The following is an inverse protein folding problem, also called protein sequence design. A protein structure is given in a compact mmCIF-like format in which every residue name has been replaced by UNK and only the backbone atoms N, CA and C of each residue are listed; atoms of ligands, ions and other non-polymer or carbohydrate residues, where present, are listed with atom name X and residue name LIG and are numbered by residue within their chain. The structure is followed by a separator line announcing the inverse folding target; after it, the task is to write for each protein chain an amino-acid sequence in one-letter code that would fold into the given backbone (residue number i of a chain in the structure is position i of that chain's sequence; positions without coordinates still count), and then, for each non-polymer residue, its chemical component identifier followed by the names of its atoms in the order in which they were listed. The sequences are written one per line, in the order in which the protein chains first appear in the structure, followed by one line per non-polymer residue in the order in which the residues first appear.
data_IF_450109449726
#
_entry.id   IF_450109449726
#
_cell.length_a   1.000
_cell.length_b   1.000
_cell.length_c   1.000
_cell.angle_alpha   90.00
_cell.angle_beta   90.00
_cell.angle_gamma   90.00
#
_symmetry.space_group_name_H-M   'P 1'
#
loop_
_entity.id
_entity.type
_entity.pdbx_description
1 polymer ?
#
# COMPACT_ATOMS: atom_id res chain seq x y z
N UNK A 1 4.96 1.35 -3.35
CA UNK A 1 3.90 1.29 -2.02
C UNK A 1 4.37 2.16 -1.13
N UNK A 2 3.35 3.05 -0.78
CA UNK A 2 4.10 4.23 -0.14
C UNK A 2 2.79 4.42 0.77
N UNK A 3 2.53 4.92 2.13
CA UNK A 3 1.38 5.56 3.02
C UNK A 3 0.38 6.10 2.01
N UNK A 4 1.20 7.38 1.23
CA UNK A 4 0.33 7.88 0.44
C UNK A 4 -0.61 7.63 -0.89
N UNK A 5 0.28 6.82 -1.68
CA UNK A 5 -0.26 6.21 -2.32
C UNK A 5 -1.11 4.91 -2.58
N UNK A 6 -0.93 4.33 -1.29
CA UNK A 6 -1.12 3.07 -1.16
C UNK A 6 -2.85 3.09 -1.11
N UNK A 7 -3.62 4.02 -0.77
CA UNK A 7 -5.00 4.07 -0.88
C UNK A 7 -5.77 4.07 -2.14
N UNK A 8 -5.33 5.29 -2.65
CA UNK A 8 -5.75 5.47 -3.77
C UNK A 8 -5.72 4.54 -4.70
N UNK A 9 -4.25 3.76 -5.00
CA UNK A 9 -4.31 2.38 -5.88
C UNK A 9 -4.98 1.00 -5.33
N UNK A 10 -5.11 0.93 -4.15
CA UNK A 10 -6.19 -0.23 -3.68
C UNK A 10 -7.11 0.10 -4.09
N UNK A 11 -7.48 1.59 -3.74
CA UNK A 11 -9.08 1.70 -4.10
C UNK A 11 -9.35 1.71 -6.05
N UNK A 12 -8.52 2.03 -6.73
CA UNK A 12 -8.50 2.19 -8.12
C UNK A 12 -8.63 0.40 -8.77
N UNK A 13 -7.18 -0.26 -7.83
CA UNK A 13 -7.58 -1.80 -7.71
C UNK A 13 -8.93 -2.37 -7.28
N UNK A 14 -9.28 -2.31 -6.36
CA UNK A 14 -10.49 -2.58 -6.33
C UNK A 14 -11.68 -2.20 -7.56
N UNK A 15 -12.27 -1.25 -8.07
CA UNK A 15 -12.60 -0.80 -8.33
C UNK A 15 -12.57 -2.30 -10.35
N UNK A 16 -11.39 -2.04 -10.72
CA UNK A 16 -10.45 -2.72 -11.68
C UNK A 16 -10.96 -4.34 -11.53
N UNK A 17 -10.99 -5.23 -9.93
CA UNK A 17 -11.14 -6.07 -9.94
C UNK A 17 -12.63 -6.49 -10.36
N UNK A 18 -13.45 -5.37 -9.92
CA UNK A 18 -15.08 -5.58 -9.82
C UNK A 18 -15.43 -5.12 -10.90
N UNK A 19 -14.89 -4.41 -12.13
CA UNK A 19 -14.92 -4.00 -13.35
C UNK A 19 -14.44 -5.10 -14.82
N UNK A 20 -13.60 -5.34 -14.55
CA UNK A 20 -12.77 -6.12 -15.26
C UNK A 20 -13.05 -7.82 -15.45
N UNK A 21 -12.73 -8.39 -13.86
CA UNK A 21 -12.37 -9.83 -13.82
C UNK A 21 -13.88 -10.57 -13.72
N UNK A 22 -14.34 -11.54 -14.26
CA UNK A 22 -15.34 -12.60 -13.98
C UNK A 22 -15.23 -12.88 -12.30
N UNK A 23 -16.63 -13.13 -12.16
CA UNK A 23 -17.05 -13.30 -10.50
C UNK A 23 -16.44 -14.42 -9.99
N UNK A 24 -15.85 -15.39 -10.48
CA UNK A 24 -14.93 -16.48 -9.88
C UNK A 24 -13.66 -15.83 -9.72
N UNK A 25 -12.96 -15.28 -10.53
CA UNK A 25 -11.47 -14.41 -10.21
C UNK A 25 -11.39 -13.63 -9.33
N UNK A 26 -12.31 -12.92 -8.79
CA UNK A 26 -12.35 -11.24 -8.30
C UNK A 26 -11.92 -11.70 -6.77
N UNK A 27 -12.67 -12.91 -5.90
CA UNK A 27 -11.84 -13.35 -4.70
C UNK A 27 -10.12 -13.59 -4.47
N UNK A 28 -9.89 -14.41 -5.82
CA UNK A 28 -8.13 -14.92 -5.74
C UNK A 28 -7.40 -13.18 -6.12
N UNK A 29 -8.22 -12.33 -7.21
CA UNK A 29 -7.60 -10.93 -7.02
C UNK A 29 -7.22 -10.12 -6.10
N UNK A 30 -8.81 -10.52 -5.18
CA UNK A 30 -8.50 -9.72 -3.68
C UNK A 30 -7.25 -10.06 -3.02
N UNK A 31 -7.39 -11.52 -2.84
CA UNK A 31 -6.38 -11.37 -2.25
C UNK A 31 -5.23 -11.69 -2.52
N UNK A 32 -4.73 -11.55 -3.86
CA UNK A 32 -3.30 -11.03 -4.50
C UNK A 32 -2.82 -10.13 -4.60
N UNK A 33 -3.81 -9.03 -4.44
CA UNK A 33 -4.13 -7.50 -4.30
C UNK A 33 -3.44 -7.39 -3.32
N UNK A 34 -3.99 -7.73 -2.33
CA UNK A 34 -3.84 -7.79 -0.72
C UNK A 34 -2.57 -7.83 -0.39
N UNK A 35 -2.00 -9.07 -0.72
CA UNK A 35 -0.54 -9.69 -0.56
C UNK A 35 0.68 -9.02 -0.86
N UNK A 36 0.40 -8.67 -2.61
CA UNK A 36 1.52 -7.52 -3.08
C UNK A 36 1.36 -6.02 -1.97
N UNK A 37 0.11 -5.78 -1.92
CA UNK A 37 0.52 -4.16 -0.80
C UNK A 37 0.87 -4.62 0.41
N UNK A 38 0.04 -5.78 1.49
CA UNK A 38 1.40 -5.87 2.77
C UNK A 38 2.69 -6.46 2.49
N UNK A 39 2.51 -7.50 1.69
CA UNK A 39 4.38 -7.79 1.26
C UNK A 39 5.43 -6.70 1.07
N UNK A 40 4.57 -6.08 -0.64
CA UNK A 40 5.77 -4.66 -0.82
C UNK A 40 5.78 -3.88 0.27
N UNK A 41 4.88 -3.44 0.91
CA UNK A 41 4.78 -2.15 2.04
C UNK A 41 5.61 -2.70 3.19
N UNK A 42 5.39 -3.97 3.59
CA UNK A 42 6.21 -4.27 4.91
C UNK A 42 7.37 -4.54 4.70
N UNK A 43 7.52 -5.18 3.76
CA UNK A 43 9.46 -5.40 2.58
C UNK A 43 10.24 -3.97 3.01
N UNK A 44 9.62 -3.09 2.54
CA UNK A 44 9.95 -1.67 2.42
C UNK A 44 9.74 -1.17 3.67
N UNK A 45 8.69 -1.33 4.48
CA UNK A 45 8.88 -0.89 6.07
C UNK A 45 10.02 -1.48 6.90
N UNK A 46 10.20 -2.56 6.56
CA UNK A 46 11.37 -3.25 7.19
C UNK A 46 12.77 -3.31 6.20
N UNK A 47 12.90 -2.25 5.06
CA UNK A 47 14.25 -2.33 4.18
C UNK A 47 14.77 -3.51 3.64
N UNK A 48 13.73 -4.15 3.34
CA UNK A 48 14.49 -5.66 2.88
C UNK A 48 15.26 -5.64 1.90
N UNK A 49 16.06 -6.06 1.89
CA UNK A 49 17.21 -5.65 0.38
C UNK A 49 16.73 -6.07 -0.96
N UNK A 50 16.79 -5.55 -1.84
CA UNK A 50 16.54 -5.72 -3.59
C UNK A 50 15.07 -4.99 -3.41
N UNK A 51 14.44 -4.13 -2.68
CA UNK A 51 13.62 -3.21 -2.85
C UNK A 51 13.98 -2.20 -3.23
N UNK A 52 14.88 -1.55 -3.72
CA UNK A 52 15.73 -0.44 -3.77
C UNK A 52 15.07 0.46 -4.97
N UNK A 53 14.67 -0.60 -6.29
CA UNK A 53 14.01 -0.10 -7.48
C UNK A 53 12.94 0.69 -6.91
N UNK A 54 11.96 0.51 -5.93
CA UNK A 54 10.87 1.37 -5.80
C UNK A 54 10.96 2.09 -5.58
N UNK A 55 12.23 2.81 -4.59
CA UNK A 55 12.33 3.70 -3.68
C UNK A 55 13.18 4.96 -4.12
N UNK A 56 13.86 4.50 -4.91
CA UNK A 56 14.87 4.95 -5.41
C UNK A 56 14.53 6.59 -6.49
N UNK A 57 13.89 6.25 -7.30
CA UNK A 57 13.51 7.26 -8.39
C UNK A 57 12.49 8.41 -6.96
N UNK A 58 12.35 8.34 -6.22
CA UNK A 58 11.65 9.13 -5.23
C UNK A 58 12.89 9.73 -3.94
N UNK A 59 13.77 9.71 -4.62
CA UNK A 59 15.04 10.21 -3.67
C UNK A 59 14.97 10.09 -2.11
N UNK A 60 14.15 8.99 -2.07
CA UNK A 60 14.16 8.32 -0.77
C UNK A 60 15.49 7.53 -0.20
N UNK A 61 16.01 8.07 1.04
CA UNK A 61 16.98 6.94 1.99
C UNK A 61 16.94 5.51 2.11
N UNK A 62 15.94 4.88 2.08
CA UNK A 62 15.60 3.85 2.05
C UNK A 62 14.04 3.23 2.07
N UNK A 63 13.65 1.85 2.41
CA UNK A 63 11.82 1.82 1.64
C UNK A 63 11.14 2.25 2.86
N UNK A 64 11.70 2.48 4.10
CA UNK A 64 10.48 3.52 5.58
C UNK A 64 10.78 4.68 4.99
N UNK A 65 11.67 5.18 4.71
CA UNK A 65 11.53 6.79 4.50
C UNK A 65 10.46 6.86 3.18
N UNK A 66 11.24 5.98 2.37
CA UNK A 66 10.00 6.12 1.08
C UNK A 66 7.99 5.88 1.37
N UNK A 67 8.10 4.72 2.35
CA UNK A 67 6.49 4.73 2.86
C UNK A 67 6.16 5.64 3.77
N UNK A 68 6.48 6.62 4.23
CA UNK A 68 6.20 7.73 5.11
C UNK A 68 5.92 8.98 4.17
N UNK A 69 7.15 9.00 3.34
CA UNK A 69 7.75 10.30 2.68
C UNK A 69 7.34 10.39 1.27
N UNK A 70 7.39 9.02 0.40
CA UNK A 70 7.14 9.39 -0.83
C UNK A 70 7.54 10.23 -1.82
N UNK A 71 8.47 11.09 -0.95
CA UNK A 71 9.06 12.66 -1.85
C UNK A 71 8.46 13.51 -1.24
N UNK A 72 7.49 13.22 -0.67
CA UNK A 72 6.38 14.85 -0.39
C UNK A 72 6.21 15.25 1.01
N UNK A 73 6.31 14.07 2.00
CA UNK A 73 6.52 14.71 3.56
C UNK A 73 8.15 14.71 3.90
N UNK A 74 8.09 15.07 4.92
CA UNK A 74 9.70 15.31 5.68
C UNK A 74 9.79 14.48 6.92
N UNK A 75 8.93 13.45 7.30
CA UNK A 75 8.76 12.79 8.62
C UNK A 75 10.23 12.08 8.87
N UNK A 76 10.87 12.71 10.15
CA UNK A 76 11.95 12.53 10.30
C UNK A 76 11.95 10.14 10.78
N UNK A 77 12.10 9.45 10.01
CA UNK A 77 11.92 8.20 9.98
C UNK A 77 12.64 7.66 10.91
N UNK A 78 14.40 8.28 10.82
CA UNK A 78 15.33 8.30 12.04
C UNK A 78 15.26 8.07 13.22
N UNK A 79 14.41 8.56 13.87
CA UNK A 79 13.51 8.78 15.61
C UNK A 79 12.52 7.90 15.18
N UNK A 80 12.60 7.17 14.23
CA UNK A 80 11.16 5.94 14.54
C UNK A 80 11.17 5.24 15.60
N UNK A 81 10.33 5.23 16.77
CA UNK A 81 10.01 5.09 17.82
C UNK A 81 8.84 4.30 17.67
N UNK A 82 7.94 3.58 18.76
CA UNK A 82 6.78 2.97 19.20
C UNK A 82 5.60 3.68 18.08
N UNK A 83 5.33 4.89 18.45
CA UNK A 83 4.15 6.08 18.18
C UNK A 83 4.44 5.67 16.39
N UNK A 84 5.67 5.49 16.04
CA UNK A 84 5.37 5.79 14.15
C UNK A 84 5.41 4.05 13.81
N UNK A 85 5.39 2.98 14.82
CA UNK A 85 5.08 1.68 14.08
C UNK A 85 3.66 1.40 14.84
N UNK A 86 2.93 1.80 15.49
CA UNK A 86 1.83 1.64 15.79
C UNK A 86 0.76 2.83 14.61
N UNK A 87 1.23 3.80 14.13
CA UNK A 87 0.27 4.50 12.83
C UNK A 87 0.69 4.33 12.04
N UNK A 88 1.95 3.45 11.36
CA UNK A 88 1.90 1.96 10.27
C UNK A 88 1.34 1.32 10.53
N UNK A 89 1.01 0.47 11.49
CA UNK A 89 -0.06 -0.50 11.99
C UNK A 89 -1.33 -0.04 11.59
N UNK A 90 -2.14 1.03 12.18
CA UNK A 90 -2.96 1.68 11.79
C UNK A 90 -3.35 1.79 10.38
N UNK A 91 -2.43 2.64 9.27
CA UNK A 91 -2.78 2.82 8.40
C UNK A 91 -2.81 1.52 7.53
N UNK A 92 -2.16 0.55 7.62
CA UNK A 92 -1.98 -1.15 7.38
C UNK A 92 -3.02 -1.72 7.80
N UNK A 93 -4.20 -1.14 8.57
CA UNK A 93 -5.57 -1.99 8.88
C UNK A 93 -6.33 -1.49 7.92
N UNK A 94 -6.03 -0.02 7.52
CA UNK A 94 -7.08 0.64 6.57
C UNK A 94 -6.72 0.09 4.87
N UNK A 95 -6.19 -0.97 4.67
CA UNK A 95 -6.05 -1.90 3.43
C UNK A 95 -7.04 -2.42 3.05
N UNK A 96 -7.64 -3.18 3.60
CA UNK A 96 -8.60 -3.89 3.06
C UNK A 96 -10.16 -2.73 3.01
N UNK A 97 -10.09 -1.79 3.81
CA UNK A 97 -11.07 -0.54 3.75
C UNK A 97 -11.20 0.03 2.26
N UNK A 98 -9.93 0.56 1.92
CA UNK A 98 -9.98 1.28 1.05
C UNK A 98 -10.35 0.05 -0.39
N UNK A 99 -9.63 -1.08 -0.49
CA UNK A 99 -9.78 -2.52 -1.57
C UNK A 99 -11.44 -2.26 -1.72
N UNK A 100 -12.14 -3.06 -0.43
CA UNK A 100 -13.54 -3.18 -0.78
C UNK A 100 -14.31 -1.94 -0.62
N UNK A 101 -14.00 -1.07 -0.55
CA UNK A 101 -14.52 0.53 -0.90
C UNK A 101 -14.42 0.45 -2.45
N UNK A 102 -13.34 0.46 -2.99
CA UNK A 102 -13.31 0.12 -4.43
C UNK A 102 -14.35 -0.64 -5.11
N UNK A 103 -14.22 -1.79 -5.00
CA UNK A 103 -14.64 -3.08 -4.82
C UNK A 103 -16.34 -2.72 -5.31
N UNK A 104 -17.14 -2.06 -3.89
CA UNK A 104 -18.31 -1.66 -4.03
C UNK A 104 -18.73 -0.78 -4.82
N UNK A 105 -17.65 0.62 -5.23
CA UNK A 105 -18.21 1.56 -6.49
C UNK A 105 -18.11 1.06 -7.42
N UNK A 106 -17.20 0.06 -7.69
CA UNK A 106 -17.05 -0.48 -9.41
C UNK A 106 -17.97 -1.68 -9.60
N UNK A 107 -19.10 -2.02 -8.29
CA UNK A 107 -20.23 -2.74 -8.57
C UNK A 107 -21.70 -1.98 -8.37
N UNK A 108 -21.80 -0.61 -8.48
CA UNK A 108 -22.74 0.48 -9.22
C UNK A 108 -22.41 0.83 -10.22
N UNK A 109 -22.97 0.21 -11.06
CA UNK A 109 -23.09 1.40 -12.56
C UNK A 109 -23.31 2.35 -12.66
#
# INVERSE_FOLDING_TARGET
MSFLLDPPLLFASGVLIERVLPAERRDAAEAATMGVFFGGSFGLYNNVPGLGLLWRPFRARNGRDFMWNSGVFKVNTKEADWPLHAAAGGIFATYPFFLKLGRKLGRRK
#
